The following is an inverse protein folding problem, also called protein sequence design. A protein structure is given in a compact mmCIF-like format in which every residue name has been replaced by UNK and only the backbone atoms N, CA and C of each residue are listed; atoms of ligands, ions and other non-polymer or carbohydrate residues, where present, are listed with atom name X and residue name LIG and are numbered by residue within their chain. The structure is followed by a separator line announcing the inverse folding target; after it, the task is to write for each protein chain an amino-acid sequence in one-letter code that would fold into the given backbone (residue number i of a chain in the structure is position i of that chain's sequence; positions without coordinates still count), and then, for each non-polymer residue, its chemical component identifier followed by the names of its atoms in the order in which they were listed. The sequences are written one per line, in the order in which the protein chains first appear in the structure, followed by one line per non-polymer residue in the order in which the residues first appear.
data_IF_620472980904
#
_entry.id   IF_620472980904
#
_cell.length_a   1.000
_cell.length_b   1.000
_cell.length_c   1.000
_cell.angle_alpha   90.00
_cell.angle_beta   90.00
_cell.angle_gamma   90.00
#
_symmetry.space_group_name_H-M   'P 1'
#
loop_
_entity.id
_entity.type
_entity.pdbx_description
1 polymer ?
#
# COMPACT_ATOMS: atom_id res chain seq x y z
N UNK A 1 12.07 -15.82 1.32
CA UNK A 1 11.09 -15.96 1.43
C UNK A 1 10.86 -15.10 2.55
N UNK A 2 9.89 -13.56 1.83
CA UNK A 2 8.30 -13.66 1.47
C UNK A 2 7.94 -11.79 0.82
N UNK A 3 8.71 -11.48 0.66
CA UNK A 3 8.71 -9.88 0.70
C UNK A 3 6.83 -9.86 -0.18
N UNK A 4 6.99 -10.28 -1.30
CA UNK A 4 5.60 -10.42 -2.25
C UNK A 4 4.59 -11.12 -1.70
N UNK A 5 4.81 -11.40 -0.18
CA UNK A 5 3.50 -11.80 0.25
C UNK A 5 2.60 -10.56 1.04
N UNK A 6 3.26 -9.45 1.13
CA UNK A 6 2.29 -8.34 1.83
C UNK A 6 1.97 -7.39 0.90
N UNK A 7 2.77 -7.16 -0.50
CA UNK A 7 2.46 -6.80 -1.57
C UNK A 7 1.03 -7.14 -2.29
N UNK A 8 1.09 -9.16 -2.15
CA UNK A 8 -0.06 -9.82 -2.38
C UNK A 8 -1.37 -9.08 -1.70
N UNK A 9 -1.14 -9.25 -0.20
CA UNK A 9 -2.18 -9.03 0.67
C UNK A 9 -2.78 -7.65 0.29
N UNK A 10 -2.24 -6.49 0.03
CA UNK A 10 -2.45 -5.49 -0.10
C UNK A 10 -3.00 -5.01 -1.29
N UNK A 11 -2.67 -5.74 -2.45
CA UNK A 11 -3.32 -6.04 -3.67
C UNK A 11 -4.71 -6.31 -3.55
N UNK A 12 -4.72 -7.58 -2.76
CA UNK A 12 -5.87 -8.24 -2.55
C UNK A 12 -7.36 -7.43 -1.73
N UNK A 13 -6.47 -6.43 -0.68
CA UNK A 13 -7.42 -5.74 0.04
C UNK A 13 -8.09 -4.68 -0.75
N UNK A 14 -6.88 -3.80 -1.26
CA UNK A 14 -7.36 -2.49 -2.27
C UNK A 14 -7.96 -2.90 -3.50
N UNK A 15 -8.29 -4.63 -3.91
CA UNK A 15 -8.82 -4.65 -5.40
C UNK A 15 -10.43 -5.11 -4.46
N UNK A 16 -10.36 -5.09 -3.02
CA UNK A 16 -11.54 -5.55 -3.02
C UNK A 16 -12.76 -4.27 -2.60
N UNK A 17 -11.38 -3.35 -1.93
CA UNK A 17 -12.15 -2.15 -1.41
C UNK A 17 -12.47 -1.32 -2.69
N UNK A 18 -12.12 -1.60 -3.47
CA UNK A 18 -12.38 -0.97 -5.48
C UNK A 18 -13.55 -1.89 -5.80
N UNK A 19 -13.59 -2.79 -5.31
CA UNK A 19 -14.28 -3.80 -6.26
C UNK A 19 -14.06 -4.46 -7.57
N UNK A 20 -12.99 -4.56 -7.29
CA UNK A 20 -12.32 -5.45 -8.53
C UNK A 20 -11.89 -6.55 -8.56
N UNK A 21 -11.73 -7.31 -9.46
CA UNK A 21 -11.26 -8.56 -9.33
C UNK A 21 -9.62 -8.97 -8.74
N UNK A 22 -9.16 -8.19 -9.52
CA UNK A 22 -7.64 -7.90 -9.45
C UNK A 22 -6.96 -6.23 -9.45
N UNK A 23 -6.26 -5.94 -9.12
CA UNK A 23 -5.31 -4.79 -9.29
C UNK A 23 -4.00 -4.86 -10.01
N UNK A 24 -3.27 -4.36 -10.29
CA UNK A 24 -2.06 -3.99 -10.61
C UNK A 24 -1.23 -3.21 -9.78
N UNK A 25 -0.08 -3.64 -9.09
CA UNK A 25 0.24 -3.04 -8.32
C UNK A 25 1.76 -2.01 -8.80
N UNK A 26 1.75 -1.87 -9.97
CA UNK A 26 2.75 -1.48 -10.65
C UNK A 26 2.08 -0.10 -11.45
N UNK A 27 0.42 -0.43 -11.49
CA UNK A 27 -0.70 0.83 -11.94
C UNK A 27 -0.81 1.86 -10.50
N UNK A 28 -0.42 3.59 -10.76
CA UNK A 28 -0.58 4.59 -9.18
C UNK A 28 -2.30 4.07 -9.27
N UNK A 29 -2.27 4.96 -7.54
CA UNK A 29 -3.50 4.32 -7.11
C UNK A 29 -4.37 5.19 -7.49
N UNK A 30 -4.19 6.52 -8.30
CA UNK A 30 -5.07 7.75 -9.01
C UNK A 30 -6.06 6.71 -10.22
N UNK A 31 -4.99 6.00 -11.24
CA UNK A 31 -5.71 5.45 -12.29
C UNK A 31 -6.06 3.60 -11.79
N UNK A 32 -5.95 3.77 -10.38
CA UNK A 32 -6.67 2.25 -10.01
C UNK A 32 -7.79 2.81 -9.36
N UNK A 33 -8.33 3.93 -8.82
CA UNK A 33 -9.80 4.26 -8.60
C UNK A 33 -9.63 4.93 -7.24
N UNK A 34 -8.28 4.67 -6.46
CA UNK A 34 -8.22 5.10 -5.22
C UNK A 34 -8.04 7.08 -5.63
N UNK A 35 -9.25 7.90 -4.77
CA UNK A 35 -9.74 9.33 -4.52
C UNK A 35 -9.09 9.51 -3.30
N UNK A 36 -9.05 10.87 -3.11
CA UNK A 36 -9.14 11.51 -1.64
C UNK A 36 -9.71 10.76 -0.33
N UNK A 37 -11.18 10.23 -1.13
CA UNK A 37 -11.74 10.11 0.42
C UNK A 37 -11.66 8.25 0.60
N UNK A 38 -11.23 7.48 -0.61
CA UNK A 38 -10.87 6.12 -0.12
C UNK A 38 -9.38 5.98 -0.03
N UNK A 39 -8.55 6.80 -0.27
CA UNK A 39 -7.23 6.80 -0.24
C UNK A 39 -6.92 6.53 1.79
N UNK A 40 -7.19 6.98 2.25
CA UNK A 40 -7.70 6.64 3.87
C UNK A 40 -7.92 5.35 4.34
N UNK A 41 -8.89 4.73 3.87
CA UNK A 41 -8.54 3.42 3.65
C UNK A 41 -7.26 2.54 3.13
N UNK A 42 -7.36 2.31 2.18
CA UNK A 42 -5.80 2.22 1.24
C UNK A 42 -4.71 2.32 2.54
N UNK A 43 -4.53 3.24 3.18
CA UNK A 43 -3.31 3.85 4.19
C UNK A 43 -3.99 2.84 5.40
N UNK A 44 -5.49 2.76 5.96
CA UNK A 44 -5.70 1.63 7.08
C UNK A 44 -5.30 0.33 6.76
N UNK A 45 -5.65 -0.19 5.33
CA UNK A 45 -5.25 -1.68 4.74
C UNK A 45 -3.44 -1.45 4.85
N UNK A 46 -3.17 -0.78 4.72
CA UNK A 46 -1.36 -0.68 4.93
C UNK A 46 -0.74 -0.87 6.41
N UNK A 47 -1.27 -0.05 6.86
CA UNK A 47 -0.79 0.11 8.57
C UNK A 47 -1.40 -1.64 9.33
N UNK A 48 -2.55 -2.03 8.88
CA UNK A 48 -2.52 -3.54 9.08
C UNK A 48 -1.79 -4.19 9.07
N UNK A 49 -1.54 -4.38 7.66
CA UNK A 49 -0.41 -5.38 7.21
C UNK A 49 0.72 -5.06 7.34
N UNK A 50 0.88 -3.95 7.71
CA UNK A 50 2.51 -3.53 7.98
C UNK A 50 2.46 -3.26 9.14
N UNK A 51 2.37 -4.08 10.51
CA UNK A 51 2.54 -3.81 11.21
C UNK A 51 3.62 -3.30 12.19
N UNK A 52 4.93 -3.36 11.49
CA UNK A 52 6.15 -3.20 11.67
C UNK A 52 6.73 -1.75 11.33
N UNK A 53 5.89 -1.09 10.90
CA UNK A 53 6.52 0.48 10.21
C UNK A 53 6.62 1.27 11.62
N UNK A 54 7.84 2.14 11.36
CA UNK A 54 8.09 2.80 12.44
C UNK A 54 7.34 4.08 13.03
N UNK A 55 7.63 4.50 11.36
CA UNK A 55 7.24 6.11 10.95
C UNK A 55 6.24 6.07 9.45
N UNK A 56 5.02 5.97 10.19
CA UNK A 56 4.18 6.14 8.86
C UNK A 56 3.72 7.03 8.42
N UNK A 57 4.12 7.84 8.67
CA UNK A 57 3.66 9.43 8.68
C UNK A 57 5.04 10.06 7.92
N UNK A 58 6.23 9.58 7.66
CA UNK A 58 7.42 9.52 6.32
C UNK A 58 6.70 9.39 5.42
N UNK A 59 5.48 8.30 5.13
CA UNK A 59 5.24 7.96 3.78
C UNK A 59 4.70 8.95 3.33
N UNK A 60 5.13 8.57 1.57
CA UNK A 60 4.40 10.08 1.20
C UNK A 60 2.95 9.13 0.28
N UNK A 61 2.01 8.88 0.05
CA UNK A 61 1.11 8.69 -0.83
C UNK A 61 0.49 9.63 -1.71
N UNK A 62 0.68 9.83 -3.16
CA UNK A 62 -0.16 10.57 -3.78
C UNK A 62 -0.72 10.03 -4.82
N UNK A 63 -1.43 10.45 -5.54
CA UNK A 63 -1.97 10.03 -7.03
C UNK A 63 -1.42 9.03 -8.13
N UNK A 64 -0.03 9.47 -8.09
CA UNK A 64 0.99 8.90 -8.72
C UNK A 64 1.70 7.71 -8.19
N UNK A 65 1.50 7.56 -6.93
CA UNK A 65 1.91 6.49 -6.16
C UNK A 65 1.62 5.41 -6.48
N UNK A 66 2.33 4.21 -6.36
CA UNK A 66 1.96 2.98 -6.96
C UNK A 66 2.12 1.68 -5.88
N UNK A 67 1.24 0.50 -5.67
CA UNK A 67 0.92 0.03 -4.39
C UNK A 67 2.35 -1.38 -4.50
N UNK A 68 3.24 -1.38 -5.47
CA UNK A 68 4.83 -1.47 -5.36
C UNK A 68 5.60 -0.43 -4.52
N UNK A 69 5.13 1.12 -4.69
CA UNK A 69 5.95 1.83 -4.05
C UNK A 69 6.15 1.67 -2.78
N UNK A 70 4.23 1.78 -2.63
CA UNK A 70 4.23 1.43 -0.99
C UNK A 70 4.72 0.68 -0.07
N UNK A 71 4.72 -0.51 -0.98
CA UNK A 71 5.34 -1.72 -0.04
C UNK A 71 6.87 -1.33 0.05
N UNK A 72 7.09 -1.03 -0.99
CA UNK A 72 9.21 -0.06 -0.94
C UNK A 72 8.86 0.57 0.33
N UNK A 73 7.86 1.40 0.25
CA UNK A 73 8.27 2.80 1.69
C UNK A 73 8.29 2.00 2.77
N UNK A 74 6.74 1.33 3.06
CA UNK A 74 7.00 0.83 4.12
C UNK A 74 7.76 -0.56 5.02
N UNK A 75 8.21 -1.23 3.50
CA UNK A 75 9.52 -2.06 3.84
C UNK A 75 10.63 -1.71 4.43
N UNK A 76 10.94 -0.31 3.63
CA UNK A 76 12.01 0.61 4.32
C UNK A 76 12.08 1.04 5.53
N UNK A 77 10.74 1.62 5.67
CA UNK A 77 10.20 2.25 7.26
C UNK A 77 10.09 1.40 8.34
N UNK A 78 10.52 -0.06 8.14
CA UNK A 78 10.10 -1.29 9.00
C UNK A 78 11.73 -1.86 9.34
N UNK A 79 12.23 -1.36 8.48
CA UNK A 79 13.54 -1.78 8.62
C UNK A 79 14.53 -1.05 8.71
N UNK A 80 14.36 0.09 9.08
CA UNK A 80 15.04 1.26 9.94
C UNK A 80 15.23 1.21 11.48
N UNK A 81 15.56 -0.07 11.57
CA UNK A 81 15.89 -0.03 13.05
C UNK A 81 17.41 -1.07 13.32
N UNK A 82 18.34 0.32 12.60
CA UNK A 82 19.58 -0.58 12.85
C UNK A 82 20.34 0.32 14.33
#
# INVERSE_FOLDING_TARGET
MSDNTLLIALQTEVAEMLNKDQIDADTPLGELGVDSLNVVEVILICEQIYTNVSDPEALIFDEFTTLRDMDAQLLEASDNFV
#
